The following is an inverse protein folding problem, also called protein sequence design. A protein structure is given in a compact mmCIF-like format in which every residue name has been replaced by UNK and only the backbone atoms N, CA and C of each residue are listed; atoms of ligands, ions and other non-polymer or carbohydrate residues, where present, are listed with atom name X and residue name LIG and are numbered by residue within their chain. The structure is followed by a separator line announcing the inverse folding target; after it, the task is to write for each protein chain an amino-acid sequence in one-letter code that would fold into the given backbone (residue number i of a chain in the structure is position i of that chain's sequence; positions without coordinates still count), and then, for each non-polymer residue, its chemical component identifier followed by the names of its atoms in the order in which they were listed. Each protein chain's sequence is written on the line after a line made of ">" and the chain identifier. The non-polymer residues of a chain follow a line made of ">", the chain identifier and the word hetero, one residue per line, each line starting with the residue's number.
data_IF_856669526491
#
_entry.id   IF_856669526491
#
_cell.length_a   1.000
_cell.length_b   1.000
_cell.length_c   1.000
_cell.angle_alpha   90.00
_cell.angle_beta   90.00
_cell.angle_gamma   90.00
#
_symmetry.space_group_name_H-M   'P 1'
#
loop_
_entity.id
_entity.type
_entity.pdbx_description
1 polymer ?
#
# COMPACT_ATOMS: atom_id res chain seq x y z
N UNK A 1 -2.63 0.28 -10.43
CA UNK A 1 -2.68 1.50 -9.60
C UNK A 1 -3.58 1.90 -8.21
N UNK A 2 -4.53 2.35 -9.20
CA UNK A 2 -5.40 1.96 -8.01
C UNK A 2 -6.36 1.12 -7.69
N UNK A 3 -6.28 0.10 -8.07
CA UNK A 3 -6.20 -1.20 -7.24
C UNK A 3 -5.37 -2.00 -6.50
N UNK A 4 -3.83 -1.50 -6.46
CA UNK A 4 -3.37 -1.67 -5.30
C UNK A 4 -3.69 -0.91 -3.99
N UNK A 5 -3.98 0.28 -4.37
CA UNK A 5 -4.55 1.12 -3.38
C UNK A 5 -5.51 0.47 -2.36
N UNK A 6 -6.62 -0.02 -3.76
CA UNK A 6 -7.79 -0.73 -2.59
C UNK A 6 -6.83 -1.83 -2.00
N UNK A 7 -5.95 -2.38 -2.40
CA UNK A 7 -6.12 -4.14 -2.01
C UNK A 7 -5.12 -3.52 -0.62
N UNK A 8 -4.64 -2.78 -0.48
CA UNK A 8 -3.76 -2.11 0.64
C UNK A 8 -4.44 -1.32 1.74
N UNK A 9 -5.19 -0.92 1.12
CA UNK A 9 -6.69 -0.08 2.33
C UNK A 9 -7.19 -1.51 2.74
N UNK A 10 -8.19 -2.19 2.09
CA UNK A 10 -8.79 -3.47 2.73
C UNK A 10 -7.69 -4.26 3.48
N UNK A 11 -6.27 -4.14 2.79
CA UNK A 11 -5.57 -4.85 4.19
C UNK A 11 -5.24 -4.56 5.43
N UNK A 12 -5.53 -2.82 5.32
CA UNK A 12 -5.07 -2.40 6.96
C UNK A 12 -3.88 -1.31 6.73
N UNK A 13 -3.20 -1.19 5.07
CA UNK A 13 -2.07 -0.58 5.21
C UNK A 13 -1.91 0.48 4.34
N UNK A 14 -3.24 1.16 3.74
CA UNK A 14 -3.15 2.55 3.05
C UNK A 14 -4.80 3.18 3.81
N UNK A 15 -4.28 4.50 3.80
CA UNK A 15 -5.58 5.38 4.82
C UNK A 15 -5.72 6.58 3.76
N UNK A 16 -5.49 6.53 2.78
CA UNK A 16 -5.26 7.69 1.54
C UNK A 16 -6.07 7.72 0.30
N UNK A 17 -6.30 8.22 -0.40
CA UNK A 17 -7.46 8.60 -1.62
C UNK A 17 -6.76 7.11 -2.46
N UNK A 18 -7.52 6.70 -3.32
CA UNK A 18 -7.19 5.76 -4.27
C UNK A 18 -7.26 6.38 -5.37
N UNK A 19 -6.51 7.38 -6.10
CA UNK A 19 -6.69 8.56 -6.77
C UNK A 19 -5.52 7.18 -7.93
N UNK A 20 -5.15 6.23 -7.79
CA UNK A 20 -4.17 5.24 -8.71
C UNK A 20 -2.68 6.55 -9.07
N UNK A 21 -2.42 6.93 -7.92
CA UNK A 21 -1.10 7.64 -7.68
C UNK A 21 0.23 6.95 -7.09
N UNK A 22 1.50 6.73 -7.55
CA UNK A 22 2.70 5.94 -6.95
C UNK A 22 3.15 7.23 -5.99
N UNK A 23 2.19 7.71 -4.99
CA UNK A 23 2.90 8.84 -3.94
C UNK A 23 3.43 8.06 -3.01
N UNK A 24 3.89 9.13 -1.66
CA UNK A 24 4.70 8.67 -0.51
C UNK A 24 3.84 7.46 0.10
N UNK A 25 2.40 8.13 0.07
CA UNK A 25 1.54 7.07 1.31
C UNK A 25 1.33 5.58 0.70
N UNK A 26 1.26 5.63 -0.52
CA UNK A 26 1.34 4.63 -1.15
C UNK A 26 2.28 3.40 -1.33
N UNK A 27 3.74 4.47 -1.06
CA UNK A 27 4.67 3.59 -1.17
C UNK A 27 5.39 2.78 0.38
N UNK A 28 4.49 4.08 1.66
CA UNK A 28 5.05 3.49 3.21
C UNK A 28 3.90 2.59 2.76
N UNK A 29 2.58 2.37 2.63
CA UNK A 29 1.94 1.03 2.27
C UNK A 29 2.50 0.06 1.89
N UNK A 30 2.74 -0.07 0.80
CA UNK A 30 3.35 -1.04 -0.10
C UNK A 30 4.64 -1.49 1.22
N UNK A 31 6.01 -1.00 1.43
CA UNK A 31 6.66 -0.86 2.41
C UNK A 31 6.87 -2.15 4.07
N UNK A 32 5.35 -1.35 4.13
CA UNK A 32 4.49 -1.84 5.90
C UNK A 32 3.66 -2.99 5.34
N UNK A 33 3.23 -3.80 4.11
CA UNK A 33 2.74 -5.07 3.60
C UNK A 33 3.80 -5.52 3.42
N UNK A 34 4.94 -5.53 2.89
CA UNK A 34 5.79 -6.24 2.23
C UNK A 34 6.86 -6.64 3.31
N UNK A 35 7.01 -5.70 4.64
CA UNK A 35 7.10 -5.98 5.92
C UNK A 35 6.74 -7.47 6.48
N UNK A 36 5.22 -6.71 6.63
CA UNK A 36 4.64 -7.92 7.74
C UNK A 36 4.45 -9.37 6.77
N UNK A 37 4.62 -9.18 5.24
CA UNK A 37 4.69 -10.71 4.88
C UNK A 37 5.96 -11.59 4.56
N UNK A 38 6.60 -10.60 5.38
CA UNK A 38 8.03 -11.49 5.30
C UNK A 38 8.92 -11.59 4.43
N UNK A 39 8.87 -10.64 3.59
CA UNK A 39 9.24 -10.06 1.74
C UNK A 39 10.22 -8.94 1.71
N UNK A 40 10.43 -9.24 3.01
CA UNK A 40 12.24 -8.07 3.26
C UNK A 40 13.08 -9.14 2.83
N UNK A 41 13.56 -8.36 1.50
CA UNK A 41 14.75 -9.11 1.12
C UNK A 41 15.79 -7.70 1.48
#
# INVERSE_FOLDING_TARGET
>A
MAELQRRLARAGYYHGSIDGVLGPQTRRAIRAYERDRGYAS
#
